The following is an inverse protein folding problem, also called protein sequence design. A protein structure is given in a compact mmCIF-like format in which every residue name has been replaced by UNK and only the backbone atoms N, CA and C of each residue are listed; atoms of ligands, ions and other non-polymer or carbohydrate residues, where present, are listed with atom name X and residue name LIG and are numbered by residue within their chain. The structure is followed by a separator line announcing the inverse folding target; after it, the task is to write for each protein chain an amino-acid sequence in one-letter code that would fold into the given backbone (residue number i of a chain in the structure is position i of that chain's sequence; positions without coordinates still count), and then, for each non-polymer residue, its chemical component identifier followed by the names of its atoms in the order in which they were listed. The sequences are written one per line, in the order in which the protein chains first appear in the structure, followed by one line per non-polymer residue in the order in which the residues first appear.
data_IF_493368226193
#
_entry.id   IF_493368226193
#
_cell.length_a   1.000
_cell.length_b   1.000
_cell.length_c   1.000
_cell.angle_alpha   90.00
_cell.angle_beta   90.00
_cell.angle_gamma   90.00
#
_symmetry.space_group_name_H-M   'P 1'
#
loop_
_entity.id
_entity.type
_entity.pdbx_description
1 polymer ?
#
# COMPACT_ATOMS: atom_id res chain seq x y z
N UNK A 1 -5.97 -1.48 11.70
CA UNK A 1 -6.21 -0.21 11.01
C UNK A 1 -5.35 0.47 11.84
N UNK A 2 -3.99 1.44 10.80
CA UNK A 2 -3.21 1.79 11.05
C UNK A 2 -3.03 2.90 10.13
N UNK A 3 -3.32 4.44 9.84
CA UNK A 3 -2.60 5.23 9.93
C UNK A 3 -1.63 5.85 10.08
N UNK A 4 -0.75 6.44 8.94
CA UNK A 4 0.65 7.45 9.47
C UNK A 4 0.31 8.03 8.20
N UNK A 5 0.33 9.66 9.03
CA UNK A 5 0.53 10.66 8.24
C UNK A 5 2.08 11.24 7.72
N UNK A 6 2.63 11.35 6.78
CA UNK A 6 3.72 11.66 6.67
C UNK A 6 4.09 13.13 6.83
N UNK A 7 5.14 13.29 6.83
CA UNK A 7 5.70 15.03 7.02
C UNK A 7 5.60 15.95 6.12
N UNK A 8 5.04 16.85 6.15
CA UNK A 8 4.73 18.16 5.47
C UNK A 8 6.05 18.43 4.58
N UNK A 9 5.72 18.61 3.36
CA UNK A 9 6.77 18.82 2.64
C UNK A 9 6.72 20.06 1.78
N UNK A 10 7.36 21.39 2.17
CA UNK A 10 7.62 22.68 1.47
C UNK A 10 7.82 22.99 0.42
N UNK A 11 8.65 22.26 -0.48
CA UNK A 11 9.22 22.26 -1.84
C UNK A 11 8.53 21.86 -2.31
N UNK A 12 8.94 22.62 -4.21
CA UNK A 12 8.40 22.20 -5.43
C UNK A 12 8.90 21.15 -6.02
N UNK A 13 8.42 20.24 -6.57
CA UNK A 13 9.01 19.03 -7.37
C UNK A 13 9.64 19.67 -8.63
N UNK A 14 10.65 19.95 -8.86
CA UNK A 14 11.50 20.53 -9.58
C UNK A 14 12.44 19.38 -11.04
N UNK A 15 12.04 19.90 -12.26
CA UNK A 15 12.80 18.94 -13.18
C UNK A 15 13.74 18.06 -12.89
N UNK A 16 15.06 19.07 -12.54
CA UNK A 16 16.59 18.45 -12.11
C UNK A 16 16.61 17.36 -10.81
N UNK A 17 15.45 17.42 -9.93
CA UNK A 17 15.43 16.61 -9.03
C UNK A 17 14.82 14.96 -8.82
N UNK A 18 14.56 14.75 -10.39
CA UNK A 18 14.16 13.55 -10.96
C UNK A 18 15.06 13.12 -11.94
N UNK A 19 15.67 11.66 -11.60
CA UNK A 19 16.63 10.96 -12.91
C UNK A 19 16.50 9.71 -11.82
N UNK A 20 16.08 8.81 -12.81
CA UNK A 20 16.38 6.60 -12.32
C UNK A 20 18.31 6.83 -12.73
N UNK A 21 18.28 6.06 -11.69
CA UNK A 21 19.64 5.55 -11.32
C UNK A 21 18.95 3.74 -11.18
N UNK A 22 19.65 3.06 -12.34
CA UNK A 22 19.48 1.65 -12.38
C UNK A 22 20.79 0.70 -11.95
N UNK A 23 20.56 -0.09 -11.73
CA UNK A 23 22.00 -0.99 -11.26
C UNK A 23 21.92 -2.73 -12.07
N UNK A 24 23.06 -2.90 -12.11
CA UNK A 24 22.98 -4.61 -12.32
C UNK A 24 22.89 -5.13 -11.30
N UNK A 25 23.71 -4.72 -10.25
CA UNK A 25 24.34 -5.63 -9.20
C UNK A 25 22.82 -5.92 -8.29
N UNK A 26 21.90 -7.19 -8.25
CA UNK A 26 20.98 -7.44 -7.13
C UNK A 26 21.04 -7.36 -5.69
N UNK A 27 22.26 -6.77 -5.17
CA UNK A 27 22.20 -6.69 -3.34
C UNK A 27 21.90 -5.69 -3.23
N UNK A 28 20.31 -5.02 -4.06
CA UNK A 28 20.07 -3.71 -2.45
C UNK A 28 19.50 -3.91 -1.79
N UNK A 29 20.22 -3.19 -0.49
CA UNK A 29 19.73 -3.66 0.70
C UNK A 29 18.23 -3.33 0.94
N UNK A 30 17.33 -3.97 1.80
CA UNK A 30 16.15 -3.18 1.87
C UNK A 30 16.09 -2.20 3.03
N UNK A 31 15.82 -1.04 2.91
CA UNK A 31 15.49 0.26 3.94
C UNK A 31 14.09 0.17 4.83
N UNK A 32 14.89 -1.13 6.09
CA UNK A 32 13.72 -1.22 7.14
C UNK A 32 14.46 -1.33 8.86
N UNK A 33 13.80 -1.55 9.17
CA UNK A 33 14.50 -2.00 10.66
C UNK A 33 14.81 -3.45 10.96
N UNK A 34 16.03 -3.28 11.04
CA UNK A 34 17.28 -4.49 11.22
C UNK A 34 16.06 -5.57 12.18
N UNK A 35 15.83 -5.46 12.91
CA UNK A 35 14.99 -6.44 13.93
C UNK A 35 13.78 -6.69 12.90
N UNK A 36 13.09 -6.01 12.66
CA UNK A 36 12.13 -6.54 11.73
C UNK A 36 12.28 -7.27 10.22
N UNK A 37 13.49 -6.90 9.58
CA UNK A 37 13.96 -7.44 8.59
C UNK A 37 14.34 -9.05 8.98
N UNK A 38 14.99 -9.09 9.89
CA UNK A 38 15.54 -10.04 10.50
C UNK A 38 14.00 -11.24 11.04
N UNK A 39 13.25 -10.40 11.76
CA UNK A 39 11.74 -11.30 11.97
C UNK A 39 10.90 -11.96 10.78
N UNK A 40 10.58 -10.72 9.77
CA UNK A 40 10.47 -10.89 8.90
C UNK A 40 10.92 -12.49 7.95
N UNK A 41 12.33 -12.60 7.66
CA UNK A 41 12.99 -13.56 7.13
C UNK A 41 12.39 -14.77 8.04
N UNK A 42 12.40 -14.64 9.68
CA UNK A 42 12.57 -15.84 10.13
C UNK A 42 10.93 -16.44 9.77
N UNK A 43 10.04 -15.49 9.48
CA UNK A 43 8.58 -15.70 9.36
C UNK A 43 8.47 -16.25 8.53
N UNK A 44 8.86 -15.77 7.26
CA UNK A 44 8.76 -16.56 5.57
C UNK A 44 9.09 -18.06 5.88
N UNK A 45 10.13 -18.28 6.48
CA UNK A 45 10.54 -19.38 6.50
C UNK A 45 9.79 -20.54 7.45
N UNK A 46 8.93 -19.75 8.55
CA UNK A 46 8.30 -20.32 9.44
C UNK A 46 6.80 -20.90 8.21
N UNK A 47 6.61 -20.30 7.40
CA UNK A 47 5.60 -19.83 6.61
C UNK A 47 5.38 -21.11 5.38
N UNK A 48 6.91 -21.37 5.27
CA UNK A 48 6.70 -22.00 3.95
C UNK A 48 7.07 -23.87 4.67
N UNK A 49 7.17 -23.83 6.12
CA UNK A 49 7.53 -25.43 6.20
C UNK A 49 5.94 -25.62 6.91
N UNK A 50 4.80 -24.82 6.78
CA UNK A 50 3.20 -25.12 7.12
C UNK A 50 2.38 -24.89 5.66
N UNK A 51 3.34 -24.82 4.38
CA UNK A 51 2.69 -24.65 2.85
C UNK A 51 1.06 -25.28 3.00
N UNK A 52 1.06 -26.06 3.06
CA UNK A 52 -0.17 -27.19 3.00
C UNK A 52 -1.02 -26.62 3.61
N UNK A 53 -0.87 -25.98 4.85
CA UNK A 53 -2.64 -25.79 6.12
C UNK A 53 -2.20 -24.60 6.24
N UNK A 54 -1.52 -23.43 5.67
CA UNK A 54 -1.64 -21.90 6.06
C UNK A 54 -2.24 -21.44 4.99
N UNK A 55 -2.84 -21.91 3.99
CA UNK A 55 -3.86 -21.27 3.18
C UNK A 55 -4.95 -21.26 3.90
N UNK A 56 -5.10 -22.38 4.31
CA UNK A 56 -6.69 -22.32 5.20
C UNK A 56 -6.13 -21.86 6.50
N UNK A 57 -5.41 -21.88 7.15
CA UNK A 57 -4.99 -21.24 8.44
C UNK A 57 -5.49 -19.72 8.19
N UNK A 58 -4.86 -18.85 6.87
CA UNK A 58 -5.02 -17.41 6.69
C UNK A 58 -6.70 -16.90 6.44
N UNK A 59 -7.36 -18.38 5.88
CA UNK A 59 -9.00 -17.77 5.91
C UNK A 59 -9.60 -18.04 7.08
N UNK A 60 -9.20 -18.91 8.07
CA UNK A 60 -9.68 -19.23 9.48
C UNK A 60 -9.40 -17.55 10.46
N UNK A 61 -8.25 -17.56 10.23
CA UNK A 61 -7.96 -16.40 11.33
C UNK A 61 -7.77 -14.85 10.58
N UNK A 62 -7.99 -14.71 9.51
CA UNK A 62 -8.12 -13.69 8.74
C UNK A 62 -9.58 -13.45 8.68
N UNK A 63 -10.18 -12.09 9.25
CA UNK A 63 -11.99 -11.76 9.38
C UNK A 63 -12.39 -11.64 7.52
N UNK A 64 -11.52 -11.72 6.64
CA UNK A 64 -11.92 -10.83 5.56
C UNK A 64 -12.07 -11.67 4.42
N UNK A 65 -11.21 -12.68 4.34
CA UNK A 65 -11.03 -13.75 3.51
C UNK A 65 -12.55 -14.55 3.14
N UNK A 66 -13.32 -14.21 3.96
CA UNK A 66 -14.92 -14.86 3.69
C UNK A 66 -16.08 -13.88 3.07
N UNK A 67 -15.86 -12.89 2.85
CA UNK A 67 -16.45 -11.63 2.82
C UNK A 67 -17.69 -11.36 1.62
N UNK A 68 -18.03 -12.69 0.95
CA UNK A 68 -18.98 -13.17 0.17
C UNK A 68 -18.58 -12.39 -0.94
N UNK A 69 -19.64 -12.58 -2.06
CA UNK A 69 -19.45 -12.37 -3.42
C UNK A 69 -18.85 -11.16 -3.96
N UNK A 70 -18.28 -9.95 -3.02
CA UNK A 70 -17.98 -8.69 -3.32
C UNK A 70 -16.35 -8.69 -3.14
N UNK A 71 -15.71 -7.98 -4.16
CA UNK A 71 -14.10 -7.85 -4.28
C UNK A 71 -13.24 -7.42 -3.10
N UNK A 72 -12.81 -7.64 -2.39
CA UNK A 72 -12.47 -8.06 -0.93
C UNK A 72 -11.29 -6.09 -1.32
N UNK A 73 -11.32 -5.62 -2.46
CA UNK A 73 -10.77 -4.55 -2.63
C UNK A 73 -11.60 -3.48 -2.64
N UNK A 74 -13.02 -3.97 -2.76
CA UNK A 74 -13.92 -2.56 -2.70
C UNK A 74 -14.50 -2.22 -1.27
N UNK A 75 -14.05 -3.34 -0.62
CA UNK A 75 -14.21 -2.56 0.95
C UNK A 75 -13.35 -2.22 1.68
N UNK A 76 -12.06 -2.40 0.99
CA UNK A 76 -10.68 -1.69 1.50
C UNK A 76 -10.94 0.08 0.88
N UNK A 77 -11.17 0.29 -0.38
CA UNK A 77 -11.49 1.37 -0.85
C UNK A 77 -12.58 1.69 0.30
N UNK A 78 -13.56 0.98 0.16
CA UNK A 78 -14.77 1.97 1.17
C UNK A 78 -14.48 2.17 2.80
N UNK A 79 -13.34 1.60 3.01
CA UNK A 79 -13.17 2.12 4.90
C UNK A 79 -12.14 3.26 4.05
N UNK A 80 -11.38 3.20 3.59
CA UNK A 80 -10.09 4.47 2.91
C UNK A 80 -11.46 5.87 3.19
N UNK A 81 -12.22 5.47 1.65
CA UNK A 81 -13.18 6.79 1.78
C UNK A 81 -13.68 7.37 2.82
N UNK A 82 -14.45 6.40 3.98
CA UNK A 82 -14.59 6.80 5.06
C UNK A 82 -14.12 7.41 6.08
N UNK A 83 -13.29 6.87 6.14
CA UNK A 83 -11.93 7.21 7.45
C UNK A 83 -11.10 8.74 6.80
N UNK A 84 -11.11 9.02 5.47
CA UNK A 84 -10.21 10.11 5.26
C UNK A 84 -11.62 11.08 4.56
N UNK A 85 -12.74 10.97 5.27
CA UNK A 85 -14.27 11.52 4.32
C UNK A 85 -13.74 12.09 3.29
N UNK A 86 -13.71 11.20 2.41
CA UNK A 86 -13.02 11.48 0.69
C UNK A 86 -14.23 11.13 -0.70
N UNK A 87 -14.57 11.75 -1.30
CA UNK A 87 -15.78 12.00 -2.49
C UNK A 87 -15.38 11.13 -3.53
N UNK A 88 -16.24 9.83 -3.81
CA UNK A 88 -15.64 8.88 -5.00
C UNK A 88 -15.61 10.05 -6.53
N UNK A 89 -16.07 10.76 -7.00
CA UNK A 89 -15.77 11.65 -7.67
C UNK A 89 -14.77 12.08 -7.72
N UNK A 90 -14.26 12.38 -6.76
CA UNK A 90 -12.81 13.29 -6.62
C UNK A 90 -11.53 12.64 -6.02
N UNK A 91 -11.40 10.94 -6.28
CA UNK A 91 -10.43 10.28 -5.29
C UNK A 91 -10.51 9.35 -6.77
N UNK A 92 -9.35 9.28 -7.77
CA UNK A 92 -8.94 8.49 -8.53
C UNK A 92 -8.41 6.84 -7.76
N UNK A 93 -8.28 5.92 -7.61
CA UNK A 93 -7.56 4.14 -7.29
C UNK A 93 -6.82 4.36 -8.37
N UNK A 94 -5.26 3.70 -7.50
CA UNK A 94 -4.38 2.81 -8.72
C UNK A 94 -4.12 1.36 -7.99
N UNK A 95 -4.26 0.46 -8.84
CA UNK A 95 -3.61 -1.03 -8.33
C UNK A 95 -2.48 -1.23 -9.38
N UNK A 96 -1.56 -1.37 -8.71
CA UNK A 96 -0.60 -1.83 -9.27
C UNK A 96 0.99 -2.59 -8.84
N UNK A 97 1.79 -3.59 -9.46
CA UNK A 97 3.22 -4.11 -9.60
C UNK A 97 4.09 -3.45 -9.19
N UNK A 98 4.99 -3.46 -8.29
CA UNK A 98 6.60 -2.36 -8.04
C UNK A 98 7.35 -2.08 -9.45
N UNK A 99 7.10 -2.96 -10.67
CA UNK A 99 7.49 -2.15 -12.08
C UNK A 99 7.00 -1.52 -12.58
N UNK A 100 5.85 -1.55 -12.50
CA UNK A 100 5.17 -0.44 -13.40
C UNK A 100 4.44 0.99 -12.53
N UNK A 101 5.04 0.81 -11.22
CA UNK A 101 4.64 1.71 -9.91
C UNK A 101 4.88 3.50 -10.48
N UNK A 102 6.37 3.38 -11.07
CA UNK A 102 6.77 4.76 -11.27
C UNK A 102 5.89 5.42 -12.71
N UNK A 103 6.12 4.26 -13.52
CA UNK A 103 5.28 4.73 -14.92
C UNK A 103 3.48 5.42 -14.42
N UNK A 104 2.70 4.48 -13.55
CA UNK A 104 1.29 5.14 -13.42
C UNK A 104 1.77 6.36 -12.63
N UNK A 105 1.96 6.20 -11.34
CA UNK A 105 2.30 7.16 -10.50
C UNK A 105 2.53 8.69 -11.20
N UNK A 106 3.79 8.56 -12.05
CA UNK A 106 4.20 9.84 -12.71
C UNK A 106 3.14 10.45 -14.17
N UNK A 107 2.04 9.80 -14.85
CA UNK A 107 1.16 9.19 -15.60
C UNK A 107 -0.27 10.63 -14.59
N UNK A 108 -0.06 9.90 -13.30
CA UNK A 108 -0.79 10.37 -12.36
C UNK A 108 -1.11 11.78 -11.63
N UNK A 109 -0.21 11.94 -11.45
CA UNK A 109 0.63 13.24 -11.33
C UNK A 109 0.40 14.30 -12.39
N UNK A 110 0.84 13.92 -14.02
CA UNK A 110 1.05 14.51 -15.40
C UNK A 110 -1.09 14.99 -15.33
N UNK A 111 -1.90 14.09 -14.89
CA UNK A 111 -3.05 14.44 -15.28
C UNK A 111 -3.91 15.04 -13.79
N UNK A 112 -2.98 14.83 -13.31
CA UNK A 112 -3.79 15.59 -11.64
C UNK A 112 -4.30 16.92 -12.26
N UNK A 113 -5.45 17.07 -11.31
CA UNK A 113 -6.07 18.47 -11.63
C UNK A 113 -6.28 19.11 -9.97
N UNK A 114 -6.05 20.65 -9.74
CA UNK A 114 -5.72 21.11 -8.10
C UNK A 114 -6.82 20.35 -7.30
N UNK A 115 -6.29 20.15 -6.08
CA UNK A 115 -7.60 19.89 -5.54
C UNK A 115 -7.77 18.22 -5.17
N UNK A 116 -7.63 17.56 -6.08
CA UNK A 116 -8.06 16.08 -6.61
C UNK A 116 -7.41 15.30 -5.31
N UNK A 117 -8.01 14.28 -4.80
CA UNK A 117 -7.57 13.26 -4.08
C UNK A 117 -6.80 12.47 -4.89
N UNK A 118 -6.11 11.60 -4.69
CA UNK A 118 -5.49 10.02 -5.13
C UNK A 118 -5.73 8.93 -3.85
N UNK A 119 -5.87 7.42 -4.39
CA UNK A 119 -5.50 6.59 -3.63
C UNK A 119 -4.36 5.56 -4.63
N UNK A 120 -3.26 5.12 -4.10
CA UNK A 120 -2.42 4.39 -3.91
C UNK A 120 -2.11 2.99 -3.55
N UNK A 121 -2.19 2.09 -3.98
CA UNK A 121 -2.38 0.71 -3.91
C UNK A 121 -0.64 0.29 -3.94
N UNK A 122 -0.13 -0.29 -3.03
CA UNK A 122 1.49 -0.28 -2.75
C UNK A 122 1.22 -1.68 -1.59
N UNK A 123 2.69 -2.60 -2.32
CA UNK A 123 2.82 -3.70 -2.08
C UNK A 123 3.58 -3.84 -0.67
N UNK A 124 4.70 -2.78 -0.45
CA UNK A 124 5.77 -2.54 0.50
C UNK A 124 6.23 -1.42 0.24
N UNK A 125 7.42 -0.85 1.31
CA UNK A 125 7.99 0.16 1.65
C UNK A 125 9.05 0.00 1.93
N UNK A 126 10.14 -0.66 1.08
CA UNK A 126 11.30 -0.85 1.32
C UNK A 126 12.21 -0.77 0.63
N UNK A 127 12.02 -0.49 -0.38
CA UNK A 127 13.08 -0.35 -1.74
C UNK A 127 13.17 1.63 -1.45
N UNK A 128 14.54 2.22 -2.08
CA UNK A 128 14.30 3.58 -2.19
C UNK A 128 13.57 4.12 -3.41
N UNK A 129 13.36 3.59 -4.15
CA UNK A 129 11.95 3.70 -5.57
C UNK A 129 10.69 4.11 -4.44
N UNK A 130 10.35 3.20 -3.69
CA UNK A 130 9.19 3.75 -2.90
C UNK A 130 9.03 4.33 -2.28
N UNK A 131 9.99 4.85 -1.58
CA UNK A 131 10.29 5.92 -0.39
C UNK A 131 10.62 7.22 -1.09
N UNK A 132 11.29 7.75 -2.43
CA UNK A 132 11.16 8.55 -3.22
C UNK A 132 9.36 9.00 -4.41
N UNK A 133 8.89 7.76 -4.28
CA UNK A 133 7.22 7.54 -4.62
C UNK A 133 6.98 8.69 -3.86
N UNK A 134 6.78 8.12 -2.78
CA UNK A 134 5.98 8.77 -1.15
C UNK A 134 6.72 10.12 -1.33
N UNK A 135 8.00 10.01 -1.44
CA UNK A 135 8.42 11.76 -1.15
C UNK A 135 7.92 12.81 -2.47
N UNK A 136 7.71 12.25 -3.55
CA UNK A 136 7.51 12.94 -4.17
C UNK A 136 5.85 13.27 -4.43
N UNK A 137 5.11 12.48 -4.09
CA UNK A 137 3.65 12.59 -3.44
C UNK A 137 3.56 13.77 -2.74
N UNK A 138 4.30 13.70 -1.47
CA UNK A 138 4.14 14.59 -0.62
C UNK A 138 5.12 15.79 -1.10
N UNK A 139 5.43 15.84 -2.29
CA UNK A 139 6.03 17.67 -3.03
C UNK A 139 4.94 17.79 -3.94
N UNK A 140 3.63 17.05 -4.09
CA UNK A 140 2.70 16.81 -4.83
C UNK A 140 1.06 17.34 -4.49
N UNK A 141 1.20 16.73 -2.92
CA UNK A 141 -0.17 16.84 -2.52
C UNK A 141 -0.11 17.60 -1.02
N UNK A 142 -0.84 17.89 -0.65
CA UNK A 142 -0.78 18.59 0.75
C UNK A 142 -0.84 17.84 2.23
N UNK A 143 -1.71 16.28 1.76
CA UNK A 143 -1.29 15.36 2.82
C UNK A 143 -0.80 14.48 2.21
N UNK A 144 -0.08 13.45 2.85
CA UNK A 144 -0.08 12.16 2.55
C UNK A 144 0.03 11.02 3.46
N UNK A 145 -0.49 9.97 3.38
CA UNK A 145 -0.99 8.95 4.48
C UNK A 145 -0.35 7.60 4.06
N UNK A 146 0.10 6.52 4.64
CA UNK A 146 0.41 5.28 4.64
C UNK A 146 -0.70 4.62 5.62
N UNK A 147 -1.54 4.33 4.78
CA UNK A 147 -2.92 3.35 5.43
C UNK A 147 -3.04 2.17 5.21
N UNK A 148 -2.78 1.66 6.83
CA UNK A 148 -3.41 -0.24 6.39
C UNK A 148 -4.48 -0.39 6.94
N UNK A 149 -5.64 -0.50 5.88
CA UNK A 149 -7.06 -0.52 6.10
C UNK A 149 -7.19 -2.16 7.42
N UNK A 150 -8.31 -2.17 8.02
CA UNK A 150 -8.79 -3.40 9.03
C UNK A 150 -8.92 -4.26 7.86
N UNK A 151 -9.36 -4.10 6.85
CA UNK A 151 -9.84 -5.07 5.50
C UNK A 151 -8.88 -5.70 4.62
N UNK A 152 -7.84 -5.23 5.06
CA UNK A 152 -6.37 -6.03 4.24
C UNK A 152 -6.25 -7.24 4.87
N UNK A 153 -5.84 -7.85 4.02
CA UNK A 153 -4.92 -9.18 4.84
C UNK A 153 -3.53 -8.67 5.58
N UNK A 154 -3.75 -8.75 7.38
CA UNK A 154 -2.72 -9.07 8.05
C UNK A 154 -1.42 -9.26 7.74
N UNK A 155 -1.96 -10.81 6.59
CA UNK A 155 -0.87 -11.59 6.20
C UNK A 155 -0.05 -10.73 4.65
N UNK A 156 -0.95 -10.29 4.21
CA UNK A 156 -0.26 -9.74 2.92
C UNK A 156 0.58 -7.96 3.50
N UNK A 157 1.44 -7.97 2.47
CA UNK A 157 2.09 -6.34 2.92
C UNK A 157 1.15 -4.85 2.40
N UNK A 158 0.50 -5.60 1.56
CA UNK A 158 -0.87 -4.46 0.80
C UNK A 158 -1.02 -3.04 1.79
N UNK A 159 -1.01 -1.96 1.90
CA UNK A 159 -0.89 -0.76 1.76
C UNK A 159 -1.71 0.32 1.13
N UNK A 160 -2.00 1.16 1.42
CA UNK A 160 -2.09 2.22 0.76
C UNK A 160 -1.69 3.38 1.07
N UNK A 161 -1.27 4.18 -0.24
CA UNK A 161 -1.03 5.67 -0.03
C UNK A 161 -2.31 6.34 -0.49
N UNK A 162 -2.56 7.31 0.85
CA UNK A 162 -3.68 8.79 0.61
C UNK A 162 -3.01 9.73 0.30
N UNK A 163 -3.18 10.23 -1.38
CA UNK A 163 -3.15 11.61 -0.99
C UNK A 163 -4.12 12.74 -1.13
N UNK A 164 -3.80 13.66 -0.40
CA UNK A 164 -5.11 14.52 -0.30
C UNK A 164 -4.82 16.05 -0.79
N UNK A 165 -5.66 16.54 -1.56
CA UNK A 165 -5.54 17.56 -1.92
C UNK A 165 -4.35 18.07 -2.97
N UNK A 166 -4.36 17.68 -4.54
CA UNK A 166 -3.07 18.30 -4.94
C UNK A 166 -2.63 19.82 -5.17
N UNK A 167 -1.80 19.86 -4.79
CA UNK A 167 -1.46 21.38 -4.75
C UNK A 167 -0.95 22.01 -5.73
N UNK A 168 -0.26 21.44 -6.52
CA UNK A 168 0.45 21.59 -8.37
C UNK A 168 -0.76 22.17 -9.02
N UNK A 169 -0.84 23.82 -9.41
CA UNK A 169 -1.66 24.55 -10.49
C UNK A 169 -1.07 24.33 -11.80
N UNK A 170 0.29 23.75 -12.13
CA UNK A 170 0.85 23.19 -13.51
C UNK A 170 1.71 22.12 -13.57
N UNK A 171 1.54 21.33 -14.22
CA UNK A 171 2.51 20.41 -14.35
C UNK A 171 3.07 19.89 -15.63
N UNK A 172 3.09 21.65 -16.31
CA UNK A 172 3.55 21.45 -18.09
C UNK A 172 5.05 21.33 -17.74
N UNK A 173 5.88 22.15 -16.53
CA UNK A 173 7.08 22.34 -16.54
C UNK A 173 8.12 20.78 -16.28
N UNK A 174 7.12 19.79 -16.07
CA UNK A 174 7.61 18.63 -15.85
C UNK A 174 7.22 17.65 -17.20
N UNK A 175 6.80 18.33 -17.84
CA UNK A 175 6.44 17.52 -19.28
C UNK A 175 7.55 16.55 -19.92
N UNK A 176 8.96 17.44 -20.00
CA UNK A 176 10.18 16.72 -20.95
C UNK A 176 10.88 16.17 -19.75
N UNK A 177 10.72 16.10 -18.62
CA UNK A 177 11.38 14.98 -17.89
C UNK A 177 10.45 13.70 -17.39
N UNK A 178 9.25 14.09 -17.33
CA UNK A 178 8.21 12.73 -17.01
C UNK A 178 8.31 12.15 -18.59
N UNK A 179 8.30 12.68 -19.56
CA UNK A 179 8.64 11.57 -21.11
C UNK A 179 9.83 11.19 -21.20
N UNK A 180 11.33 11.70 -20.92
CA UNK A 180 12.41 10.80 -20.73
C UNK A 180 12.60 9.79 -19.68
N UNK A 181 11.46 10.12 -18.51
CA UNK A 181 11.45 9.05 -17.39
C UNK A 181 10.54 7.93 -18.12
N UNK A 182 9.30 8.04 -18.67
CA UNK A 182 8.53 7.07 -19.01
C UNK A 182 9.56 6.54 -20.04
N UNK A 183 10.23 7.21 -21.25
CA UNK A 183 11.31 6.35 -22.28
C UNK A 183 12.00 5.39 -21.18
N UNK A 184 12.75 5.83 -20.63
CA UNK A 184 13.75 5.29 -19.92
C UNK A 184 13.05 4.13 -19.16
N UNK A 185 12.15 4.17 -18.07
CA UNK A 185 11.47 2.91 -17.58
C UNK A 185 10.59 1.57 -18.09
N UNK A 186 10.50 1.83 -19.68
CA UNK A 186 10.10 1.37 -20.67
C UNK A 186 11.51 0.50 -21.33
N UNK A 187 12.31 0.85 -21.50
CA UNK A 187 13.60 0.57 -22.02
C UNK A 187 14.13 -0.47 -21.05
N UNK A 188 14.15 -0.11 -19.74
CA UNK A 188 14.47 -1.13 -18.26
C UNK A 188 13.34 -2.05 -18.29
N UNK A 189 12.33 -2.18 -18.39
CA UNK A 189 11.10 -3.36 -18.49
C UNK A 189 11.68 -4.33 -19.76
N UNK A 190 11.79 -4.04 -20.28
CA UNK A 190 12.74 -4.80 -21.86
C UNK A 190 13.79 -5.51 -21.77
N UNK A 191 14.61 -4.77 -20.86
CA UNK A 191 16.09 -4.87 -20.63
C UNK A 191 16.09 -5.80 -18.80
N UNK A 192 15.19 -5.72 -18.21
CA UNK A 192 14.60 -6.39 -17.13
C UNK A 192 15.90 -5.55 -16.02
N UNK A 193 16.33 -4.31 -16.26
CA UNK A 193 17.06 -3.49 -15.60
C UNK A 193 16.71 -3.42 -13.86
N UNK A 194 16.85 -2.96 -13.18
CA UNK A 194 16.65 -2.78 -11.86
C UNK A 194 17.05 -1.30 -11.32
N UNK A 195 15.61 -0.44 -11.39
CA UNK A 195 15.95 0.95 -10.81
C UNK A 195 16.24 0.93 -9.29
N UNK A 196 16.75 1.43 -8.86
CA UNK A 196 17.13 1.64 -7.80
C UNK A 196 16.74 3.22 -6.85
N UNK A 197 16.37 3.99 -7.44
CA UNK A 197 16.29 5.58 -7.00
C UNK A 197 15.42 5.88 -8.43
N UNK A 198 14.76 7.22 -7.76
CA UNK A 198 14.06 8.40 -8.74
C UNK A 198 14.55 9.44 -8.35
N UNK A 199 14.60 9.82 -7.36
CA UNK A 199 14.48 11.32 -6.33
C UNK A 199 16.02 10.84 -6.38
N UNK A 200 17.01 12.19 -6.24
CA UNK A 200 18.15 12.43 -6.65
C UNK A 200 18.66 13.38 -5.98
N UNK A 201 17.50 14.46 -4.89
CA UNK A 201 17.76 15.19 -3.47
C UNK A 201 18.13 14.27 -2.31
N UNK A 202 18.76 14.71 -1.45
CA UNK A 202 18.49 14.43 -0.41
C UNK A 202 16.89 14.37 0.65
N UNK A 203 16.62 12.81 1.23
CA UNK A 203 15.25 13.45 1.98
C UNK A 203 15.54 13.53 3.52
N UNK A 204 15.14 14.34 4.03
CA UNK A 204 14.83 14.86 5.26
C UNK A 204 14.84 13.48 6.18
N UNK A 205 15.92 13.81 7.12
CA UNK A 205 15.94 12.20 7.97
C UNK A 205 14.66 12.57 8.90
N UNK A 206 13.46 13.54 9.31
CA UNK A 206 12.36 13.68 9.93
C UNK A 206 11.36 12.68 9.24
N UNK A 207 11.27 12.89 7.95
CA UNK A 207 10.69 12.14 6.81
C UNK A 207 10.81 10.37 6.75
N UNK A 208 12.43 10.27 6.52
CA UNK A 208 12.53 8.63 6.55
C UNK A 208 12.31 8.17 8.08
N UNK A 209 12.54 9.06 9.17
CA UNK A 209 12.02 8.36 10.28
C UNK A 209 10.97 7.93 10.57
N UNK A 210 10.24 9.00 10.03
CA UNK A 210 8.28 8.44 10.12
C UNK A 210 8.22 7.53 9.35
N UNK A 211 8.71 7.26 8.36
CA UNK A 211 8.11 6.39 7.21
C UNK A 211 8.90 5.17 7.42
N UNK A 212 10.13 4.87 8.05
CA UNK A 212 10.99 3.59 9.09
C UNK A 212 9.64 3.02 10.19
N UNK A 213 9.33 4.29 11.01
CA UNK A 213 8.58 4.09 12.44
C UNK A 213 7.08 3.52 11.69
N UNK A 214 6.25 3.75 10.51
CA UNK A 214 5.23 3.53 10.13
C UNK A 214 5.54 1.93 9.64
N UNK A 215 6.66 1.30 9.05
CA UNK A 215 6.39 0.53 8.79
C UNK A 215 7.03 -0.67 9.60
N UNK A 216 7.74 0.12 10.87
CA UNK A 216 8.15 -1.05 11.86
C UNK A 216 6.48 -1.07 12.27
N UNK A 217 5.65 -0.50 12.79
CA UNK A 217 4.02 -0.68 13.61
C UNK A 217 3.73 -1.53 13.00
N UNK A 218 3.33 -1.66 11.50
CA UNK A 218 2.58 -2.40 10.72
C UNK A 218 3.24 -3.52 10.71
N UNK A 219 4.44 -3.73 10.44
CA UNK A 219 5.42 -5.02 10.58
C UNK A 219 5.86 -5.52 11.89
N UNK A 220 5.58 -5.13 12.95
CA UNK A 220 4.94 -5.87 14.14
C UNK A 220 3.83 -6.53 14.33
N UNK A 221 2.05 -5.85 13.81
CA UNK A 221 1.03 -6.00 13.77
C UNK A 221 1.14 -7.59 12.82
N UNK A 222 1.88 -7.44 11.50
CA UNK A 222 2.12 -8.76 10.27
C UNK A 222 2.66 -9.62 11.02
N UNK A 223 3.60 -9.60 11.76
CA UNK A 223 4.49 -10.87 12.84
C UNK A 223 3.71 -11.53 13.93
N UNK A 224 3.42 -10.53 14.76
CA UNK A 224 2.02 -11.07 15.80
C UNK A 224 1.35 -12.10 15.07
N UNK A 225 0.46 -11.36 14.29
CA UNK A 225 -0.67 -12.11 13.11
C UNK A 225 0.19 -13.85 12.72
N UNK A 226 1.42 -14.05 11.95
CA UNK A 226 1.88 -14.88 11.41
C UNK A 226 2.30 -15.67 12.52
N UNK A 227 2.80 -15.59 13.65
CA UNK A 227 3.45 -15.83 15.22
C UNK A 227 2.09 -16.96 15.73
N UNK A 228 0.69 -15.54 15.88
CA UNK A 228 -0.44 -16.32 16.60
C UNK A 228 -0.99 -17.69 14.91
N UNK A 229 -0.80 -17.25 13.93
CA UNK A 229 -1.45 -18.58 13.59
C UNK A 229 -0.43 -19.20 13.40
N UNK A 230 1.39 -19.76 13.36
CA UNK A 230 1.94 -20.25 13.92
C UNK A 230 1.33 -21.24 14.88
N UNK A 231 1.80 -20.79 16.09
CA UNK A 231 1.02 -21.10 17.24
C UNK A 231 -0.05 -21.99 17.56
N UNK A 232 -1.58 -21.79 16.58
CA UNK A 232 -3.14 -22.37 16.63
C UNK A 232 -2.17 -23.19 15.59
N UNK A 233 -1.65 -23.84 14.34
CA UNK A 233 -1.10 -24.88 13.31
C UNK A 233 -0.68 -25.48 14.30
N UNK A 234 0.56 -25.03 15.38
CA UNK A 234 0.98 -26.36 16.22
C UNK A 234 0.60 -26.83 17.15
N UNK A 235 -0.13 -25.89 17.80
CA UNK A 235 -1.52 -26.44 18.86
C UNK A 235 -2.55 -27.49 18.45
N UNK A 236 -3.10 -27.29 17.06
CA UNK A 236 -3.27 -28.46 16.35
C UNK A 236 -4.38 -29.39 16.62
N UNK A 237 -4.94 -29.35 17.81
CA UNK A 237 -6.01 -29.96 18.41
C UNK A 237 -6.94 -29.43 19.34
N UNK A 238 -7.45 -28.66 19.10
CA UNK A 238 -8.95 -27.66 20.01
C UNK A 238 -9.70 -27.23 18.70
N UNK A 239 -10.25 -28.06 18.53
CA UNK A 239 -11.55 -27.75 17.45
C UNK A 239 -12.39 -25.98 18.16
N UNK A 240 -13.00 -26.36 19.53
CA UNK A 240 -13.49 -25.19 20.25
C UNK A 240 -13.23 -23.74 19.73
N UNK A 241 -11.19 -23.97 20.29
CA UNK A 241 -10.74 -22.47 19.49
C UNK A 241 -10.73 -22.03 18.29
N UNK A 242 -10.64 -22.81 17.62
CA UNK A 242 -10.75 -23.09 16.09
C UNK A 242 -12.15 -22.36 15.48
N UNK A 243 -13.72 -22.72 16.41
CA UNK A 243 -14.77 -22.55 16.38
C UNK A 243 -14.99 -21.27 16.79
N UNK A 244 -14.88 -20.90 17.59
CA UNK A 244 -14.99 -19.81 18.56
C UNK A 244 -14.29 -18.47 17.69
N UNK A 245 -12.91 -18.71 17.28
CA UNK A 245 -12.59 -17.90 16.30
C UNK A 245 -13.29 -17.36 15.02
N UNK A 246 -13.93 -18.39 14.32
CA UNK A 246 -14.71 -18.31 12.93
C UNK A 246 -15.59 -17.56 13.35
N UNK A 247 -16.16 -17.96 14.42
CA UNK A 247 -17.66 -17.09 15.03
C UNK A 247 -17.65 -15.77 15.36
N UNK A 248 -16.30 -15.69 16.25
CA UNK A 248 -15.70 -13.98 16.06
C UNK A 248 -15.67 -13.26 14.99
N UNK A 249 -14.84 -13.83 13.99
CA UNK A 249 -14.40 -13.35 12.66
C UNK A 249 -15.73 -12.79 12.00
N UNK A 250 -16.90 -14.27 12.01
CA UNK A 250 -18.04 -13.89 11.23
C UNK A 250 -18.89 -12.80 12.05
N UNK A 251 -19.32 -12.52 13.33
CA UNK A 251 -19.77 -11.15 13.69
C UNK A 251 -18.89 -9.61 13.34
N UNK A 252 -17.83 -10.02 13.42
CA UNK A 252 -17.62 -8.43 12.97
C UNK A 252 -17.55 -8.44 11.92
N UNK A 253 -17.45 -9.35 10.58
CA UNK A 253 -17.33 -9.07 9.40
C UNK A 253 -19.19 -8.86 9.16
N UNK A 254 -19.91 -9.09 9.64
CA UNK A 254 -21.79 -8.73 9.81
C UNK A 254 -21.39 -7.67 10.54
N UNK A 255 -20.84 -6.94 11.27
CA UNK A 255 -20.71 -5.80 11.49
C UNK A 255 -20.26 -4.21 10.87
N UNK A 256 -19.37 -4.77 10.34
CA UNK A 256 -18.81 -4.48 9.24
C UNK A 256 -19.32 -4.44 7.75
N UNK A 257 -20.02 -4.94 7.36
CA UNK A 257 -20.89 -5.35 6.36
C UNK A 257 -22.22 -4.12 6.28
N UNK A 258 -22.75 -4.01 7.86
CA UNK A 258 -23.14 -3.18 8.18
C UNK A 258 -22.98 -1.92 8.19
N UNK A 259 -22.12 -1.81 8.70
CA UNK A 259 -21.15 -0.20 8.46
C UNK A 259 -20.93 0.50 7.17
N UNK A 260 -20.59 -0.36 6.36
CA UNK A 260 -19.72 -0.27 4.76
C UNK A 260 -21.13 -0.76 3.80
N UNK A 261 -21.29 -1.94 3.96
CA UNK A 261 -22.38 -2.67 2.86
C UNK A 261 -23.76 -2.48 2.18
N UNK A 262 -24.61 -0.92 3.12
CA UNK A 262 -25.74 -0.86 2.95
C UNK A 262 -25.66 0.45 2.74
N UNK A 263 -25.86 1.08 1.87
CA UNK A 263 -25.99 3.13 1.46
C UNK A 263 -25.18 3.25 0.51
N UNK A 264 -25.83 2.93 -0.92
CA UNK A 264 -25.09 3.74 -2.51
C UNK A 264 -26.86 4.30 -2.97
N UNK A 265 -26.59 5.52 -2.92
CA UNK A 265 -28.50 6.07 -3.29
C UNK A 265 -28.18 5.96 -5.13
N UNK A 266 -26.96 5.47 -5.75
CA UNK A 266 -27.63 5.14 -6.85
C UNK A 266 -26.49 3.67 -7.10
N UNK A 267 -27.25 3.55 -8.40
CA UNK A 267 -26.38 1.91 -9.22
C UNK A 267 -25.75 2.52 -9.89
N UNK A 268 -25.45 3.30 -10.29
CA UNK A 268 -24.03 3.81 -11.14
C UNK A 268 -22.89 3.97 -10.77
N UNK A 269 -22.58 4.22 -8.84
CA UNK A 269 -21.31 4.28 -8.75
C UNK A 269 -20.80 2.85 -8.29
N UNK A 270 -21.51 1.51 -8.19
CA UNK A 270 -21.63 0.41 -7.89
C UNK A 270 -20.54 -0.15 -8.90
N UNK A 271 -20.83 0.37 -10.08
CA UNK A 271 -20.17 -0.50 -11.09
C UNK A 271 -18.73 0.29 -11.72
N UNK A 272 -18.80 1.62 -11.31
CA UNK A 272 -17.62 2.14 -11.68
C UNK A 272 -16.16 1.87 -10.67
N UNK A 273 -16.75 1.53 -9.23
CA UNK A 273 -15.60 0.82 -8.10
C UNK A 273 -15.32 -0.41 -8.58
N UNK A 274 -16.16 -1.25 -9.31
CA UNK A 274 -16.01 -2.92 -9.78
C UNK A 274 -15.36 -3.34 -11.08
N UNK A 275 -15.08 -1.81 -11.60
CA UNK A 275 -14.44 -1.31 -12.81
C UNK A 275 -12.99 -0.86 -12.61
N UNK A 276 -12.60 -0.68 -11.63
CA UNK A 276 -11.62 -0.08 -10.55
C UNK A 276 -10.40 -0.95 -10.32
#
# INVERSE_FOLDING_TARGET
MCSFMMPRVYGRLMPDSLNLVFTNNCDVKPIINVSLLNYLSLATKATEQYSEIWDTMIKITNMYENLGDKPKFYYEIREILDVFKLSINNTETIVQCDKQLIKTVLERIYNCKKGANKIIKISHIFSQVEIDIIYILSLCFNEVYIYNPASSSVFLSEKYVVCKDFKLTSTTYLNNIFRQILCEVKIAIEQNAECVSLYNRKINNNYMNTLIEANSVIGQQQLEAINNTITLIEQGKKNEKIEALKKQQALKCAEWNKKFGVRFNNNSDKDELESI
#
